data_IF_457487654520
#
_entry.id   IF_457487654520
#
_cell.length_a   1.000
_cell.length_b   1.000
_cell.length_c   1.000
_cell.angle_alpha   90.00
_cell.angle_beta   90.00
_cell.angle_gamma   90.00
#
_symmetry.space_group_name_H-M   'P 1'
#
loop_
_entity.id
_entity.type
_entity.pdbx_description
1 polymer ?
#
# COMPACT_ATOMS: atom_id res chain seq x y z
N UNK A 1 -7.27 10.65 -10.76
CA UNK A 1 -7.00 10.26 -9.72
C UNK A 1 -5.71 10.98 -8.89
N UNK A 2 -4.35 11.39 -9.61
CA UNK A 2 -3.61 12.84 -9.58
C UNK A 2 -4.06 13.75 -9.23
N UNK A 3 -5.49 14.41 -9.96
CA UNK A 3 -5.74 15.65 -10.01
C UNK A 3 -6.42 15.49 -8.17
N UNK A 4 -7.36 15.05 -7.99
CA UNK A 4 -7.80 15.09 -6.62
C UNK A 4 -7.05 14.51 -5.10
N UNK A 5 -5.77 14.08 -5.58
CA UNK A 5 -4.32 14.26 -5.02
C UNK A 5 -4.14 15.79 -4.03
N UNK A 6 -3.69 16.38 -5.45
CA UNK A 6 -3.75 18.00 -5.09
C UNK A 6 -4.10 18.36 -4.23
N UNK A 7 -5.33 18.20 -4.16
CA UNK A 7 -6.30 18.44 -2.78
C UNK A 7 -6.27 18.65 -1.81
N UNK A 8 -5.59 17.53 -1.45
CA UNK A 8 -5.08 16.86 -0.10
C UNK A 8 -3.20 16.85 0.48
N UNK A 9 -2.69 17.32 -0.56
CA UNK A 9 -1.13 17.21 -0.38
C UNK A 9 -0.52 17.83 0.52
N UNK A 10 -0.77 19.07 1.26
CA UNK A 10 -0.38 19.60 2.70
C UNK A 10 -1.03 18.74 3.91
N UNK A 11 -1.96 18.24 4.04
CA UNK A 11 -2.48 17.63 4.75
C UNK A 11 -1.59 15.77 5.09
N UNK A 12 -1.64 15.34 3.65
CA UNK A 12 -0.71 14.24 3.85
C UNK A 12 0.36 14.04 4.07
N UNK A 13 1.19 14.96 3.43
CA UNK A 13 2.27 15.57 3.60
C UNK A 13 3.16 15.85 5.51
N UNK A 14 1.87 16.36 6.09
CA UNK A 14 2.37 16.38 7.57
C UNK A 14 1.23 15.26 8.38
N UNK A 15 1.26 14.51 7.83
CA UNK A 15 0.82 13.13 8.82
C UNK A 15 2.07 12.32 9.02
N UNK A 16 2.20 11.96 10.52
CA UNK A 16 3.40 11.21 10.92
C UNK A 16 3.44 9.72 9.99
N UNK A 17 4.32 8.92 10.16
CA UNK A 17 4.70 7.66 9.64
C UNK A 17 3.54 6.61 10.28
N UNK A 18 3.05 7.17 11.71
CA UNK A 18 2.14 5.91 12.28
C UNK A 18 1.05 6.49 12.00
N UNK A 19 0.75 7.34 11.52
CA UNK A 19 -0.50 7.33 10.50
C UNK A 19 -0.84 6.62 9.29
N UNK A 20 0.29 6.56 8.59
CA UNK A 20 0.12 5.27 7.79
C UNK A 20 -0.22 4.05 7.81
N UNK A 21 0.77 3.63 9.27
CA UNK A 21 0.93 2.27 10.25
C UNK A 21 -0.84 1.96 10.35
N UNK A 22 -0.88 2.79 10.83
CA UNK A 22 -2.50 2.48 11.65
C UNK A 22 -3.65 2.53 10.68
N UNK A 23 -3.54 3.33 9.74
CA UNK A 23 -4.10 3.43 8.63
C UNK A 23 -4.19 1.81 7.65
N UNK A 24 -3.00 1.40 7.51
CA UNK A 24 -3.22 0.39 6.92
C UNK A 24 -3.53 -1.32 8.12
N UNK A 25 -3.37 -0.96 9.46
CA UNK A 25 -3.58 -1.89 10.32
C UNK A 25 -5.27 -2.09 10.32
N UNK A 26 -5.88 -1.28 10.19
CA UNK A 26 -7.73 -0.59 10.04
C UNK A 26 -8.12 -1.33 8.76
N UNK A 27 -6.89 -1.28 7.69
CA UNK A 27 -7.65 -1.68 6.68
C UNK A 27 -7.72 -3.38 6.57
N UNK A 28 -6.41 -4.05 7.14
CA UNK A 28 -6.06 -5.64 7.45
C UNK A 28 -7.54 -5.64 8.55
N UNK A 29 -8.09 -5.25 9.27
CA UNK A 29 -9.11 -5.29 10.33
C UNK A 29 -10.60 -5.61 9.50
N UNK A 30 -10.74 -4.65 9.02
CA UNK A 30 -11.51 -4.51 7.83
C UNK A 30 -11.56 -5.48 6.97
N UNK A 31 -10.57 -6.10 5.81
CA UNK A 31 -10.35 -6.88 4.90
C UNK A 31 -11.02 -8.60 6.16
N UNK A 32 -10.15 -8.48 7.17
CA UNK A 32 -10.74 -9.87 7.75
C UNK A 32 -12.14 -9.63 8.17
N UNK A 33 -12.60 -8.94 8.35
CA UNK A 33 -14.18 -9.02 9.07
C UNK A 33 -15.22 -9.20 7.98
N UNK A 34 -14.93 -8.35 6.53
CA UNK A 34 -15.45 -8.91 5.26
C UNK A 34 -15.21 -10.39 4.71
N UNK A 35 -13.75 -10.78 4.68
CA UNK A 35 -13.71 -12.20 4.26
C UNK A 35 -14.39 -13.18 5.15
N UNK A 36 -14.33 -12.69 7.02
CA UNK A 36 -15.17 -14.09 7.82
C UNK A 36 -17.03 -13.84 7.33
N UNK A 37 -16.91 -12.82 6.64
CA UNK A 37 -18.78 -12.44 5.91
C UNK A 37 -19.00 -13.28 4.67
N UNK A 38 -17.94 -13.49 4.20
CA UNK A 38 -17.93 -14.18 2.80
C UNK A 38 -17.72 -13.28 1.36
N UNK A 39 -18.01 -11.77 1.65
CA UNK A 39 -17.97 -10.41 0.89
C UNK A 39 -16.55 -10.89 0.45
N UNK A 40 -15.77 -11.56 -0.56
CA UNK A 40 -15.13 -11.02 -1.59
C UNK A 40 -14.83 -9.56 -1.89
N UNK A 41 -15.80 -8.86 -2.72
CA UNK A 41 -15.66 -7.82 -3.29
C UNK A 41 -15.57 -6.89 -2.38
N UNK A 42 -16.20 -6.70 -1.33
CA UNK A 42 -15.61 -5.65 -0.42
C UNK A 42 -14.32 -5.88 0.52
N UNK A 43 -13.63 -7.42 0.76
CA UNK A 43 -12.23 -7.59 1.09
C UNK A 43 -11.12 -7.33 -0.21
N UNK A 44 -11.80 -6.86 -1.36
CA UNK A 44 -11.13 -6.51 -2.38
C UNK A 44 -10.77 -5.18 -2.52
N UNK A 45 -11.80 -4.60 -2.07
CA UNK A 45 -11.90 -2.85 -1.97
C UNK A 45 -10.97 -2.69 -0.86
N UNK A 46 -10.97 -3.22 0.18
CA UNK A 46 -9.92 -2.54 1.44
C UNK A 46 -8.60 -2.95 1.10
N UNK A 47 -8.78 -4.37 0.18
CA UNK A 47 -7.03 -4.12 -0.30
C UNK A 47 -6.24 -3.25 -1.41
N UNK A 48 -7.11 -2.97 -2.20
CA UNK A 48 -7.22 -1.44 -3.08
C UNK A 48 -6.56 -0.34 -1.99
N UNK A 49 -7.36 -0.08 -1.12
CA UNK A 49 -7.03 1.26 0.02
C UNK A 49 -5.91 0.98 0.61
N UNK A 50 -5.21 -0.10 1.01
CA UNK A 50 -4.16 -0.48 1.68
C UNK A 50 -2.82 0.23 0.48
N UNK A 51 -3.23 -0.05 -1.23
CA UNK A 51 -2.63 0.09 -2.31
C UNK A 51 -2.16 1.84 -2.11
N UNK A 52 -3.50 2.00 -2.18
CA UNK A 52 -3.72 3.72 -1.49
C UNK A 52 -2.97 4.29 -0.81
N UNK A 53 -3.05 3.65 0.13
CA UNK A 53 -2.51 4.27 1.83
C UNK A 53 -0.85 4.23 1.32
N UNK A 54 -0.27 3.43 0.84
CA UNK A 54 1.32 2.68 -0.03
C UNK A 54 1.41 3.71 -0.72
N UNK A 55 0.55 4.38 -1.61
CA UNK A 55 0.98 5.89 -2.84
C UNK A 55 0.77 6.92 -1.98
N UNK A 56 -0.20 7.40 -1.42
CA UNK A 56 -0.07 8.61 0.02
C UNK A 56 1.52 8.17 0.35
N UNK A 57 1.65 7.25 1.78
CA UNK A 57 2.71 7.04 1.91
C UNK A 57 3.99 7.94 1.39
N UNK A 58 4.32 7.28 -0.14
CA UNK A 58 5.45 7.45 -1.09
C UNK A 58 5.39 8.78 -1.07
N UNK A 59 3.91 9.41 -1.77
CA UNK A 59 4.13 10.92 -1.68
C UNK A 59 4.42 11.91 -0.20
N UNK A 60 4.33 11.38 0.60
CA UNK A 60 4.69 12.05 2.22
C UNK A 60 6.13 11.83 2.25
N UNK A 61 7.14 10.80 1.16
CA UNK A 61 8.29 10.69 1.31
C UNK A 61 9.20 11.50 0.70
N UNK A 62 8.35 12.59 -0.27
CA UNK A 62 8.01 13.72 -1.26
C UNK A 62 8.78 13.27 -2.95
N UNK A 63 8.21 11.84 -2.80
CA UNK A 63 7.84 11.57 -4.39
C UNK A 63 7.08 12.17 -5.26
N UNK A 64 7.17 12.34 -6.44
CA UNK A 64 6.34 12.91 -6.98
C UNK A 64 5.59 11.91 -7.52
N UNK A 65 4.36 12.28 -8.74
CA UNK A 65 3.87 11.24 -9.10
C UNK A 65 4.35 10.46 -10.30
N UNK A 66 4.96 10.85 -11.47
CA UNK A 66 5.92 10.02 -11.94
C UNK A 66 7.10 9.10 -11.34
N UNK A 67 7.50 9.46 -10.49
CA UNK A 67 8.58 9.22 -10.07
C UNK A 67 7.84 7.57 -9.00
N UNK A 68 6.89 8.02 -8.35
CA UNK A 68 6.01 7.18 -8.03
C UNK A 68 5.56 5.81 -9.03
N UNK A 69 4.90 6.12 -9.68
CA UNK A 69 4.48 5.19 -11.22
C UNK A 69 5.94 4.62 -11.37
N UNK A 70 7.00 5.03 -11.53
CA UNK A 70 7.99 4.37 -11.83
C UNK A 70 8.85 3.32 -11.30
N UNK A 71 8.58 3.55 -9.91
CA UNK A 71 9.02 2.82 -8.80
C UNK A 71 8.25 1.20 -8.52
N UNK A 72 6.72 1.66 -8.57
CA UNK A 72 5.80 1.05 -8.51
C UNK A 72 5.97 -0.37 -9.57
N UNK A 73 6.07 0.65 -10.87
CA UNK A 73 6.30 -0.33 -12.05
C UNK A 73 7.89 -1.13 -12.07
N UNK A 74 8.45 -0.32 -11.78
CA UNK A 74 9.72 -1.31 -11.56
C UNK A 74 9.95 -2.52 -10.82
N UNK A 75 9.16 -2.33 -9.62
CA UNK A 75 9.12 -2.72 -8.44
C UNK A 75 7.98 -4.43 -9.42
N UNK A 76 6.83 -4.07 -9.85
CA UNK A 76 6.38 -4.72 -10.19
C UNK A 76 6.82 -6.33 -11.26
N UNK A 77 8.01 -5.39 -12.25
CA UNK A 77 8.66 -6.07 -13.33
C UNK A 77 9.54 -6.81 -12.46
N UNK A 78 9.91 -6.54 -11.77
CA UNK A 78 11.12 -7.15 -11.07
C UNK A 78 10.40 -8.62 -10.34
N UNK A 79 9.27 -8.46 -9.57
CA UNK A 79 8.40 -9.59 -9.08
C UNK A 79 7.71 -10.23 -9.84
N UNK A 80 8.11 -9.91 -11.19
CA UNK A 80 6.74 -11.04 -12.39
C UNK A 80 8.11 -11.65 -13.11
N UNK A 81 9.54 -11.11 -13.03
CA UNK A 81 10.66 -11.78 -13.53
C UNK A 81 10.89 -13.02 -12.13
N UNK A 82 9.98 -13.64 -11.52
CA UNK A 82 10.81 -14.57 -10.88
C UNK A 82 11.14 -14.08 -9.05
N UNK A 83 11.47 -12.76 -8.86
CA UNK A 83 11.38 -12.43 -7.53
C UNK A 83 10.32 -12.02 -6.87
N UNK A 84 9.23 -12.87 -7.05
CA UNK A 84 7.88 -12.77 -6.08
C UNK A 84 8.29 -13.64 -4.72
N UNK A 85 8.68 -15.09 -4.89
CA UNK A 85 9.25 -16.09 -3.68
C UNK A 85 10.85 -15.41 -2.85
N UNK A 86 11.60 -14.40 -3.29
CA UNK A 86 12.80 -13.55 -2.90
C UNK A 86 12.12 -12.84 -2.12
N UNK A 87 10.51 -12.12 -2.07
CA UNK A 87 9.88 -11.64 -1.20
C UNK A 87 9.33 -12.34 -0.08
N UNK A 88 8.95 -13.27 -0.27
CA UNK A 88 8.30 -14.53 0.89
C UNK A 88 9.51 -14.71 1.61
N UNK A 89 10.58 -15.39 1.13
CA UNK A 89 11.69 -15.89 1.80
C UNK A 89 12.27 -15.00 2.71
N UNK A 90 12.58 -13.36 2.15
CA UNK A 90 12.57 -12.23 2.81
C UNK A 90 11.84 -12.21 4.14
N UNK A 91 10.76 -12.36 4.38
CA UNK A 91 9.89 -12.49 5.56
C UNK A 91 10.26 -13.22 6.48
N UNK A 92 9.89 -14.20 5.44
CA UNK A 92 10.48 -15.91 6.55
C UNK A 92 11.04 -15.87 7.34
N UNK A 93 12.68 -15.69 6.14
CA UNK A 93 13.85 -15.47 7.08
C UNK A 93 14.51 -14.67 8.16
N UNK A 94 13.36 -13.38 7.66
CA UNK A 94 14.16 -12.06 8.96
C UNK A 94 13.24 -11.74 10.24
N UNK A 95 11.55 -12.06 9.50
CA UNK A 95 10.73 -11.96 10.65
C UNK A 95 10.17 -13.48 10.99
N UNK A 96 9.77 -14.36 10.40
CA UNK A 96 9.32 -15.51 10.56
C UNK A 96 8.03 -15.40 10.28
N UNK A 97 7.45 -14.60 9.23
CA UNK A 97 6.12 -14.94 8.94
C UNK A 97 5.83 -15.01 7.29
#
# INVERSE_FOLDING_TARGET
MWDAWDEADDEIARKPLSHFRRAVDIQFDELEEHLARGDEQAAAREAADVVSIALNLMRRLGHRPEEIAEIVRSRAEHRMKGQALAILDKYERVYGI
#
